data_IF_010626733667
#
_entry.id   IF_010626733667
#
_cell.length_a   1.000
_cell.length_b   1.000
_cell.length_c   1.000
_cell.angle_alpha   90.00
_cell.angle_beta   90.00
_cell.angle_gamma   90.00
#
_symmetry.space_group_name_H-M   'P 1'
#
loop_
_entity.id
_entity.type
_entity.pdbx_description
1 polymer ?
#
# COMPACT_ATOMS: atom_id res chain seq x y z
N UNK A 1 -22.27 16.93 5.67
CA UNK A 1 -21.61 15.92 5.08
C UNK A 1 -20.42 15.72 5.47
N UNK A 2 -20.39 14.12 5.79
CA UNK A 2 -19.08 13.50 6.43
C UNK A 2 -18.01 13.52 5.52
N UNK A 3 -16.98 14.30 5.04
CA UNK A 3 -15.69 14.47 3.89
C UNK A 3 -15.33 13.42 4.13
N UNK A 4 -14.77 12.40 4.47
CA UNK A 4 -14.50 11.11 5.01
C UNK A 4 -15.52 9.93 3.96
N UNK A 5 -17.01 10.31 4.04
CA UNK A 5 -17.84 9.38 3.26
C UNK A 5 -18.17 10.08 1.63
N UNK A 6 -17.86 11.27 1.88
CA UNK A 6 -17.64 12.00 0.02
C UNK A 6 -16.22 11.24 -0.29
N UNK A 7 -15.24 11.06 0.32
CA UNK A 7 -13.65 10.49 -0.32
C UNK A 7 -14.04 9.54 -0.68
N UNK A 8 -14.53 8.08 0.27
CA UNK A 8 -14.66 7.01 -0.13
C UNK A 8 -15.46 7.00 -0.69
N UNK A 9 -16.38 7.38 -1.22
CA UNK A 9 -17.63 7.53 -2.60
C UNK A 9 -16.83 8.09 -4.09
N UNK A 10 -15.81 9.16 -3.74
CA UNK A 10 -15.00 9.20 -4.56
C UNK A 10 -14.17 8.33 -5.17
N UNK A 11 -13.04 7.94 -4.31
CA UNK A 11 -12.69 5.86 -4.64
C UNK A 11 -13.19 5.69 -5.31
N UNK A 12 -14.48 5.30 -5.20
CA UNK A 12 -15.11 3.88 -5.56
C UNK A 12 -15.50 4.56 -7.33
N UNK A 13 -16.49 5.90 -6.99
CA UNK A 13 -16.43 6.57 -8.38
C UNK A 13 -15.20 6.27 -9.17
N UNK A 14 -13.68 7.08 -8.53
CA UNK A 14 -12.95 7.14 -9.76
C UNK A 14 -12.70 5.30 -10.36
N UNK A 15 -12.55 4.48 -9.21
CA UNK A 15 -12.08 3.07 -10.04
C UNK A 15 -13.42 2.28 -11.06
N UNK A 16 -14.32 2.98 -11.07
CA UNK A 16 -15.12 2.71 -12.00
C UNK A 16 -15.00 3.08 -13.32
N UNK A 17 -14.32 3.81 -13.39
CA UNK A 17 -13.91 4.74 -15.23
C UNK A 17 -12.68 4.84 -15.04
N UNK A 18 -11.58 4.54 -14.36
CA UNK A 18 -10.08 4.73 -14.01
C UNK A 18 -10.18 3.79 -15.65
N UNK A 19 -10.07 2.54 -16.24
CA UNK A 19 -9.91 1.84 -16.87
C UNK A 19 -10.39 2.50 -18.59
N UNK A 20 -11.04 3.25 -18.05
CA UNK A 20 -11.86 3.93 -19.48
C UNK A 20 -10.98 5.83 -19.55
N UNK A 21 -10.56 5.86 -18.78
CA UNK A 21 -10.09 7.30 -18.99
C UNK A 21 -8.72 7.41 -19.53
N UNK A 22 -8.24 7.96 -20.14
CA UNK A 22 -6.70 8.59 -21.03
C UNK A 22 -5.88 8.55 -20.09
N UNK A 23 -5.23 7.01 -20.11
CA UNK A 23 -3.69 7.35 -19.11
C UNK A 23 -2.98 7.59 -18.94
N UNK A 24 -2.32 7.88 -20.51
CA UNK A 24 -1.50 8.82 -20.73
C UNK A 24 -1.39 10.54 -20.68
N UNK A 25 -2.48 10.98 -20.65
CA UNK A 25 -3.05 12.12 -20.59
C UNK A 25 -3.03 12.55 -18.69
N UNK A 26 -3.58 11.27 -17.98
CA UNK A 26 -3.90 11.64 -16.42
C UNK A 26 -2.45 11.75 -16.10
N UNK A 27 -1.25 10.56 -16.17
CA UNK A 27 -0.37 10.36 -16.14
C UNK A 27 0.72 12.38 -15.97
N UNK A 28 0.88 12.57 -17.14
CA UNK A 28 1.38 13.63 -17.66
C UNK A 28 0.61 14.73 -16.89
N UNK A 29 -0.65 15.02 -16.23
CA UNK A 29 -1.21 15.52 -15.32
C UNK A 29 -0.52 15.00 -13.47
N UNK A 30 -0.52 14.12 -13.61
CA UNK A 30 -0.11 13.63 -12.04
C UNK A 30 1.99 13.80 -11.83
N UNK A 31 2.30 14.23 -12.96
CA UNK A 31 3.24 14.34 -13.21
C UNK A 31 3.73 15.61 -12.02
N UNK A 32 2.88 16.79 -11.83
CA UNK A 32 3.03 17.54 -11.32
C UNK A 32 2.88 18.33 -9.83
N UNK A 33 2.10 16.97 -9.51
CA UNK A 33 1.38 16.52 -7.75
C UNK A 33 2.31 15.57 -7.49
N UNK A 34 3.10 14.91 -7.83
CA UNK A 34 3.90 13.84 -6.94
C UNK A 34 4.65 14.22 -6.46
N UNK A 35 5.32 14.25 -5.06
CA UNK A 35 5.93 14.44 -4.20
C UNK A 35 6.98 13.81 -4.15
N UNK A 36 8.52 14.01 -4.21
CA UNK A 36 9.53 13.48 -3.34
C UNK A 36 10.02 11.85 -4.31
N UNK A 37 9.98 12.14 -5.56
CA UNK A 37 9.69 10.77 -6.85
C UNK A 37 11.26 10.73 -6.76
N UNK A 38 12.51 11.67 -6.40
CA UNK A 38 13.62 11.38 -6.45
C UNK A 38 14.22 10.52 -5.06
N UNK A 39 13.24 9.75 -4.49
CA UNK A 39 13.69 8.92 -3.46
C UNK A 39 13.24 7.75 -4.09
N UNK A 40 12.28 7.46 -4.92
CA UNK A 40 12.19 6.45 -5.83
C UNK A 40 13.40 5.89 -6.93
N UNK A 41 13.73 7.30 -7.33
CA UNK A 41 14.30 7.19 -8.86
C UNK A 41 15.69 7.37 -8.40
N UNK A 42 16.41 7.20 -7.21
CA UNK A 42 17.87 7.36 -6.35
C UNK A 42 17.70 5.99 -5.82
N UNK A 43 16.75 5.30 -5.39
CA UNK A 43 16.49 3.82 -5.09
C UNK A 43 16.84 2.79 -6.32
N UNK A 44 16.15 3.23 -7.46
CA UNK A 44 16.54 2.51 -8.60
C UNK A 44 17.68 2.75 -8.93
N UNK A 45 18.10 3.71 -9.50
CA UNK A 45 19.21 4.43 -9.78
C UNK A 45 20.51 3.37 -9.17
N UNK A 46 20.22 3.17 -7.87
CA UNK A 46 21.25 2.22 -7.23
C UNK A 46 21.09 1.00 -7.53
N UNK A 47 20.09 0.89 -7.92
CA UNK A 47 20.21 -1.08 -7.95
C UNK A 47 19.44 -1.56 -7.23
N UNK A 48 18.61 -0.84 -6.02
CA UNK A 48 18.20 -1.76 -5.16
C UNK A 48 17.02 -2.19 -5.33
N UNK A 49 16.19 -1.97 -6.16
CA UNK A 49 14.44 -1.89 -6.00
C UNK A 49 14.17 -1.33 -5.12
N UNK A 50 12.81 -1.32 -5.03
CA UNK A 50 11.87 -0.08 -3.96
C UNK A 50 10.38 -1.18 -3.60
N UNK A 51 10.42 -0.87 -2.26
CA UNK A 51 9.39 -1.01 -1.89
C UNK A 51 8.57 0.14 -1.42
N UNK A 52 7.22 0.53 -2.23
CA UNK A 52 6.37 1.42 -1.81
C UNK A 52 5.44 1.12 -1.01
N UNK A 53 5.29 1.67 0.29
CA UNK A 53 4.47 1.01 1.43
C UNK A 53 3.34 2.20 1.64
N UNK A 54 2.07 1.98 1.82
CA UNK A 54 1.12 2.81 1.78
C UNK A 54 0.01 2.39 1.84
N UNK A 55 -0.71 3.38 3.27
CA UNK A 55 -1.97 3.02 3.94
C UNK A 55 -3.42 2.96 2.85
N UNK A 56 -4.42 2.43 2.58
CA UNK A 56 -5.90 2.97 2.15
C UNK A 56 -6.55 4.21 2.08
N UNK A 57 -5.47 5.19 1.78
CA UNK A 57 -5.89 6.51 1.45
C UNK A 57 -6.18 7.35 -0.20
N UNK A 58 -6.24 8.01 0.02
CA UNK A 58 -7.09 8.36 -1.38
C UNK A 58 -7.24 7.25 -2.35
N UNK A 59 -6.98 7.58 -3.21
CA UNK A 59 -6.83 6.72 -4.70
C UNK A 59 -5.77 6.11 -5.38
N UNK A 60 -4.78 5.10 -4.60
CA UNK A 60 -4.08 4.11 -5.03
C UNK A 60 -3.99 3.70 -5.95
N UNK A 61 -5.39 3.19 -6.74
CA UNK A 61 -5.29 2.74 -8.31
C UNK A 61 -4.79 3.85 -8.87
N UNK A 62 -4.71 5.07 -8.71
CA UNK A 62 -4.38 5.72 -9.81
C UNK A 62 -2.98 6.52 -9.52
N UNK A 63 -2.80 6.22 -8.24
CA UNK A 63 -0.89 5.98 -8.10
C UNK A 63 -0.20 5.27 -8.84
N UNK A 64 -0.44 3.90 -8.68
CA UNK A 64 -0.53 2.63 -9.55
C UNK A 64 -0.48 2.86 -11.09
N UNK A 65 -1.40 3.69 -11.78
CA UNK A 65 -1.62 3.84 -12.90
C UNK A 65 -0.58 4.38 -13.48
N UNK A 66 -0.48 5.57 -12.46
CA UNK A 66 1.16 6.97 -12.73
C UNK A 66 2.14 5.98 -13.08
N UNK A 67 2.55 5.40 -11.68
CA UNK A 67 3.65 4.50 -11.95
C UNK A 67 3.65 3.35 -12.97
N UNK A 68 2.96 2.86 -13.54
CA UNK A 68 2.71 2.53 -14.91
C UNK A 68 3.51 2.76 -16.14
N UNK A 69 2.69 4.02 -16.09
CA UNK A 69 2.78 5.32 -17.09
C UNK A 69 4.59 5.95 -17.25
N UNK A 70 4.93 5.86 -15.66
CA UNK A 70 6.49 6.19 -15.72
C UNK A 70 7.50 5.42 -15.62
N UNK A 71 7.08 3.87 -14.40
CA UNK A 71 8.25 2.93 -14.18
C UNK A 71 7.96 1.61 -15.30
N UNK A 72 6.75 1.46 -15.47
CA UNK A 72 6.25 0.39 -16.11
C UNK A 72 6.04 -0.41 -15.01
N UNK A 73 5.20 -1.91 -15.26
CA UNK A 73 4.70 -2.81 -14.37
C UNK A 73 5.55 -2.98 -13.03
N UNK A 74 4.58 -3.10 -12.01
CA UNK A 74 5.22 -2.92 -10.53
C UNK A 74 4.23 -3.88 -10.34
N UNK A 75 4.93 -4.86 -9.27
CA UNK A 75 4.20 -6.16 -8.50
C UNK A 75 3.43 -5.58 -7.30
N UNK A 76 2.43 -6.00 -7.04
CA UNK A 76 1.58 -6.15 -5.74
C UNK A 76 0.77 -6.92 -5.34
N UNK A 77 -0.12 -7.20 -4.23
CA UNK A 77 -0.74 -8.41 -3.37
C UNK A 77 -1.74 -8.21 -3.64
N UNK A 78 -2.94 -8.91 -3.54
CA UNK A 78 -4.42 -8.53 -3.15
C UNK A 78 -4.47 -9.93 -2.40
N UNK A 79 -5.91 -9.74 -2.00
CA UNK A 79 -6.51 -10.31 -0.04
C UNK A 79 -7.23 -11.71 -1.42
N UNK A 80 -7.71 -12.84 -1.11
CA UNK A 80 -8.24 -13.53 -2.05
C UNK A 80 -9.33 -13.23 -1.76
N UNK A 81 -10.46 -12.21 -1.57
CA UNK A 81 -11.51 -12.16 -1.43
C UNK A 81 -12.59 -13.47 -1.83
N UNK A 82 -13.91 -13.65 -1.13
CA UNK A 82 -14.95 -14.93 -1.22
C UNK A 82 -16.12 -13.47 -1.76
N UNK A 83 -16.99 -13.56 -3.01
CA UNK A 83 -17.13 -14.94 -3.81
C UNK A 83 -15.90 -14.72 -4.67
N UNK A 84 -14.88 -16.00 -5.49
CA UNK A 84 -14.24 -15.99 -6.40
C UNK A 84 -14.41 -15.04 -7.63
N UNK A 85 -15.63 -14.92 -8.04
CA UNK A 85 -16.25 -14.04 -9.38
C UNK A 85 -15.41 -12.28 -9.01
N UNK A 86 -15.68 -11.97 -7.72
CA UNK A 86 -15.61 -10.89 -7.18
C UNK A 86 -13.86 -10.79 -7.47
N UNK A 87 -13.31 -11.68 -6.67
CA UNK A 87 -11.50 -11.37 -6.43
C UNK A 87 -11.19 -11.33 -8.15
N UNK A 88 -11.52 -11.91 -8.91
CA UNK A 88 -11.45 -12.30 -10.24
C UNK A 88 -11.67 -10.77 -10.74
N UNK A 89 -12.93 -9.91 -10.34
CA UNK A 89 -13.07 -8.49 -11.18
C UNK A 89 -12.03 -7.73 -10.61
N UNK A 90 -11.39 -7.88 -9.27
CA UNK A 90 -10.58 -6.73 -9.06
C UNK A 90 -9.34 -6.67 -9.38
N UNK A 91 -8.62 -8.40 -9.70
CA UNK A 91 -7.38 -8.44 -10.42
C UNK A 91 -7.63 -7.92 -11.87
N UNK A 92 -8.60 -8.80 -12.86
CA UNK A 92 -9.05 -7.95 -14.59
C UNK A 92 -8.98 -6.66 -14.25
N UNK A 93 -9.65 -5.92 -13.10
CA UNK A 93 -9.36 -4.73 -12.86
C UNK A 93 -8.26 -3.91 -12.90
N UNK A 94 -7.32 -4.51 -12.30
CA UNK A 94 -5.72 -4.10 -11.38
C UNK A 94 -4.91 -4.11 -12.42
N UNK A 95 -4.92 -5.91 -13.25
CA UNK A 95 -3.90 -6.00 -14.66
C UNK A 95 -4.08 -4.76 -15.76
N UNK A 96 -6.04 -4.60 -15.87
CA UNK A 96 -6.17 -3.18 -17.11
C UNK A 96 -5.12 -2.55 -16.48
N UNK A 97 -5.07 -1.81 -15.45
CA UNK A 97 -4.39 -0.50 -15.49
C UNK A 97 -2.71 -0.98 -15.42
N UNK A 98 -2.49 -2.48 -15.51
CA UNK A 98 -0.86 -2.16 -15.78
C UNK A 98 -0.18 -3.12 -14.99
N UNK A 99 -0.76 -3.47 -13.41
CA UNK A 99 -0.17 -4.07 -12.81
C UNK A 99 -0.06 -5.73 -12.49
N UNK A 100 1.27 -6.24 -12.09
CA UNK A 100 0.62 -7.54 -11.68
C UNK A 100 0.63 -7.93 -10.51
N UNK A 101 -0.98 -8.63 -10.20
CA UNK A 101 -1.42 -8.84 -8.99
C UNK A 101 -0.81 -10.21 -8.72
N UNK A 102 -0.45 -10.07 -7.38
CA UNK A 102 -0.47 -11.88 -6.83
C UNK A 102 -1.09 -12.19 -5.99
N UNK A 103 -1.99 -13.44 -6.01
CA UNK A 103 -3.02 -13.88 -4.84
C UNK A 103 -2.28 -13.82 -3.33
N UNK A 104 -2.96 -13.16 -2.83
CA UNK A 104 -1.81 -13.72 -1.24
C UNK A 104 -1.92 -15.01 -0.70
N UNK A 105 -3.09 -15.61 -1.23
CA UNK A 105 -3.26 -17.05 -1.09
C UNK A 105 -3.76 -18.12 -2.07
N UNK A 106 -3.65 -19.26 -2.52
CA UNK A 106 -4.02 -20.10 -3.37
C UNK A 106 -3.10 -19.84 -4.41
N UNK A 107 -2.02 -18.90 -4.75
CA UNK A 107 -1.16 -18.71 -5.90
C UNK A 107 -0.56 -20.12 -6.13
N UNK A 108 -0.26 -19.80 -7.73
CA UNK A 108 0.92 -21.43 -8.04
C UNK A 108 2.70 -20.86 -6.71
N UNK A 109 3.02 -19.67 -6.52
CA UNK A 109 4.05 -19.44 -6.05
C UNK A 109 4.01 -18.64 -4.66
N UNK A 110 4.71 -18.83 -3.40
CA UNK A 110 4.32 -17.90 -2.29
C UNK A 110 4.46 -16.46 -2.82
N UNK A 111 3.76 -15.52 -3.18
CA UNK A 111 3.98 -14.14 -3.36
C UNK A 111 5.24 -13.46 -2.22
N UNK A 112 5.81 -13.58 -1.37
CA UNK A 112 7.05 -13.11 -0.74
C UNK A 112 8.30 -13.77 -1.77
N UNK A 113 8.08 -14.94 -2.13
CA UNK A 113 9.54 -15.18 -2.90
C UNK A 113 9.20 -14.27 -4.53
N UNK A 114 8.34 -14.05 -5.00
CA UNK A 114 7.52 -14.07 -5.94
C UNK A 114 8.50 -12.24 -6.04
N UNK A 115 7.77 -11.61 -4.58
CA UNK A 115 8.35 -9.89 -4.28
C UNK A 115 9.77 -10.13 -4.72
N UNK A 116 10.21 -10.99 -3.75
CA UNK A 116 11.65 -11.12 -3.49
C UNK A 116 12.32 -10.83 -4.74
N UNK A 117 12.28 -11.77 -5.99
CA UNK A 117 12.79 -11.50 -7.48
C UNK A 117 12.85 -10.00 -7.56
N UNK A 118 11.05 -9.99 -7.67
CA UNK A 118 11.09 -8.44 -8.15
C UNK A 118 11.72 -7.67 -7.72
N UNK A 119 11.97 -7.54 -6.29
CA UNK A 119 13.44 -6.39 -6.02
C UNK A 119 14.26 -6.88 -5.93
N UNK A 120 15.14 -7.52 -6.42
CA UNK A 120 16.62 -8.36 -6.83
C UNK A 120 16.75 -7.99 -8.01
N UNK A 121 15.99 -7.62 -8.89
CA UNK A 121 15.80 -7.47 -10.34
C UNK A 121 15.61 -5.86 -10.73
N UNK A 122 15.78 -5.25 -9.03
CA UNK A 122 15.91 -3.38 -9.32
C UNK A 122 14.18 -3.40 -10.15
N UNK A 123 13.21 -3.93 -9.60
CA UNK A 123 11.58 -3.57 -9.70
C UNK A 123 11.07 -2.97 -8.39
N UNK A 124 9.67 -2.33 -8.66
CA UNK A 124 8.80 -1.71 -7.70
C UNK A 124 8.30 -2.54 -7.42
N UNK A 125 7.76 -3.05 -6.44
CA UNK A 125 6.83 -3.59 -5.45
C UNK A 125 5.84 -2.56 -4.57
N UNK A 126 4.63 -2.73 -4.80
CA UNK A 126 3.65 -1.78 -3.99
C UNK A 126 2.94 -2.82 -3.17
N UNK A 127 2.60 -2.15 -1.65
CA UNK A 127 1.99 -2.64 -0.58
C UNK A 127 0.91 -2.11 0.00
N UNK A 128 -0.07 -2.28 -0.02
CA UNK A 128 -1.10 -2.09 1.51
C UNK A 128 -0.80 -2.40 2.56
N UNK A 129 -0.45 -1.48 3.70
CA UNK A 129 0.85 -2.07 4.62
C UNK A 129 0.44 -1.20 5.86
N UNK A 130 -0.97 -0.85 6.35
CA UNK A 130 -1.42 -0.27 7.46
C UNK A 130 -2.42 -1.53 8.53
N UNK A 131 -2.55 -2.60 7.66
CA UNK A 131 -3.99 -3.66 8.17
C UNK A 131 -3.20 -4.82 7.94
N UNK A 132 -2.82 -5.81 9.53
CA UNK A 132 -3.28 -7.17 9.31
C UNK A 132 -3.64 -7.52 10.34
N UNK A 133 -4.73 -7.87 10.83
CA UNK A 133 -5.51 -7.85 12.20
C UNK A 133 -5.27 -9.69 12.16
N UNK A 134 -4.47 -10.12 11.75
CA UNK A 134 -4.15 -12.04 11.91
C UNK A 134 -3.08 -11.63 12.72
N UNK A 135 -2.30 -13.52 13.20
CA UNK A 135 -1.86 -13.61 14.22
C UNK A 135 -0.35 -13.15 13.95
N UNK A 136 -0.36 -12.94 12.06
CA UNK A 136 1.17 -12.95 11.57
C UNK A 136 1.42 -11.42 11.55
N UNK A 137 0.39 -10.37 11.80
CA UNK A 137 0.58 -9.07 12.20
C UNK A 137 1.18 -8.66 12.94
N UNK A 138 2.00 -7.79 12.99
CA UNK A 138 3.03 -7.36 13.95
C UNK A 138 2.97 -6.27 14.55
N UNK A 139 2.36 -6.19 15.86
CA UNK A 139 1.73 -5.24 16.72
C UNK A 139 2.49 -4.04 17.07
N UNK A 140 2.27 -2.99 16.50
CA UNK A 140 2.30 -1.27 16.49
C UNK A 140 1.94 -0.27 17.06
N UNK A 141 2.14 0.51 18.08
CA UNK A 141 1.22 1.54 18.36
C UNK A 141 1.26 2.61 16.74
N UNK A 142 -0.27 2.97 17.08
CA UNK A 142 -0.65 3.56 16.02
C UNK A 142 -1.87 4.68 16.77
N UNK A 143 -1.62 5.40 16.46
CA UNK A 143 -2.13 6.71 17.24
C UNK A 143 -2.65 6.69 18.73
N UNK A 144 -1.45 6.09 19.51
CA UNK A 144 -1.78 5.84 20.69
C UNK A 144 -2.21 4.50 20.99
N UNK A 145 -2.57 3.62 20.20
CA UNK A 145 -3.26 2.84 20.87
C UNK A 145 -2.72 1.18 20.10
N UNK A 146 -3.16 0.24 20.74
CA UNK A 146 -2.39 -0.99 19.47
C UNK A 146 -3.13 -1.38 18.56
N UNK A 147 -2.73 -1.76 17.53
CA UNK A 147 -3.05 -2.00 16.02
C UNK A 147 -2.14 -3.62 15.79
N UNK A 148 -2.31 -3.96 14.38
CA UNK A 148 -1.54 -4.90 13.77
C UNK A 148 -1.34 -4.18 11.99
N UNK A 149 -0.32 -4.23 11.87
CA UNK A 149 0.35 -4.02 10.61
C UNK A 149 1.16 -5.71 9.67
N UNK A 150 1.47 -5.62 8.57
CA UNK A 150 1.64 -6.62 7.72
C UNK A 150 3.03 -6.76 7.86
N UNK A 151 3.41 -7.67 7.89
CA UNK A 151 5.24 -7.90 8.34
C UNK A 151 6.13 -7.67 7.05
N UNK A 152 5.39 -7.88 5.97
CA UNK A 152 5.52 -7.92 4.33
C UNK A 152 7.05 -6.80 3.76
N UNK A 153 6.57 -5.78 3.96
CA UNK A 153 7.49 -4.60 3.72
C UNK A 153 9.10 -4.48 4.30
N UNK A 154 8.62 -4.64 5.85
CA UNK A 154 10.03 -4.60 6.43
C UNK A 154 10.93 -5.79 6.31
N UNK A 155 10.01 -7.28 6.09
CA UNK A 155 10.76 -8.33 5.37
C UNK A 155 11.58 -8.55 4.29
N UNK A 156 10.70 -7.81 3.33
CA UNK A 156 11.34 -7.67 1.78
C UNK A 156 12.58 -6.61 1.75
N UNK A 157 12.32 -5.64 2.53
CA UNK A 157 13.58 -4.49 2.62
C UNK A 157 14.65 -5.28 3.41
N UNK A 158 14.18 -6.00 4.40
CA UNK A 158 15.73 -6.78 4.89
C UNK A 158 16.69 -8.06 4.46
N UNK A 159 15.33 -8.67 3.47
CA UNK A 159 15.73 -9.89 2.99
C UNK A 159 16.56 -9.46 1.46
N UNK A 160 15.90 -8.35 1.02
CA UNK A 160 16.68 -7.56 -0.81
C UNK A 160 17.75 -6.81 -0.29
N UNK A 161 17.41 -5.92 0.54
CA UNK A 161 18.29 -4.89 0.66
C UNK A 161 17.82 -3.36 -0.14
N UNK A 162 16.56 -4.02 -0.84
CA UNK A 162 15.27 -2.72 -1.06
C UNK A 162 15.27 -1.92 -0.37
N UNK A 163 15.13 -0.47 -0.85
CA UNK A 163 14.48 0.88 -0.37
C UNK A 163 12.99 0.50 0.10
N UNK A 164 13.18 0.67 1.36
CA UNK A 164 11.72 0.64 1.79
C UNK A 164 10.92 2.96 2.21
N UNK A 165 10.01 2.80 1.28
CA UNK A 165 9.56 4.06 0.86
C UNK A 165 8.49 4.18 1.54
N UNK A 166 7.93 4.54 2.38
CA UNK A 166 6.58 5.22 3.23
C UNK A 166 5.81 6.18 2.20
N UNK A 167 4.74 5.87 1.31
CA UNK A 167 4.11 6.63 0.33
C UNK A 167 2.60 7.00 0.82
N UNK A 168 2.04 8.21 0.27
CA UNK A 168 0.82 8.45 0.87
C UNK A 168 0.12 9.23 -0.34
N UNK A 169 -1.10 8.61 -0.21
CA UNK A 169 -2.32 8.80 -1.60
C UNK A 169 -3.29 10.33 -0.75
N UNK A 170 -3.87 10.78 -0.95
CA UNK A 170 -4.96 12.02 -0.65
C UNK A 170 -5.50 12.63 -2.02
N UNK A 171 -6.62 13.35 -1.74
CA UNK A 171 -7.25 13.95 -2.68
C UNK A 171 -7.18 15.87 -2.52
N UNK A 172 -6.68 16.19 -3.66
CA UNK A 172 -6.47 17.79 -3.34
C UNK A 172 -7.54 18.50 -4.37
N UNK A 173 -8.36 18.99 -3.67
CA UNK A 173 -9.20 19.62 -3.79
C UNK A 173 -9.78 18.52 -5.44
N UNK A 174 -10.20 18.87 -6.63
CA UNK A 174 -10.32 18.10 -7.74
C UNK A 174 -9.32 17.25 -8.06
N UNK A 175 -7.99 17.42 -7.75
CA UNK A 175 -7.03 16.99 -8.02
C UNK A 175 -6.70 15.28 -7.04
N UNK A 176 -5.63 15.13 -7.16
CA UNK A 176 -5.02 13.94 -6.48
C UNK A 176 -3.87 14.68 -5.91
N UNK A 177 -3.25 14.05 -4.72
CA UNK A 177 -2.15 14.40 -4.00
C UNK A 177 -1.31 13.38 -3.79
N UNK A 178 0.09 12.49 -3.72
CA UNK A 178 0.88 11.64 -3.83
C UNK A 178 1.92 11.79 -3.38
N UNK A 179 2.68 11.62 -2.68
CA UNK A 179 3.77 11.80 -1.57
C UNK A 179 4.50 10.35 -1.47
N UNK A 180 5.90 10.08 -2.16
CA UNK A 180 6.85 9.48 -1.57
C UNK A 180 7.69 9.74 -0.66
N UNK A 181 7.83 9.50 0.41
CA UNK A 181 8.56 9.87 2.13
C UNK A 181 10.09 9.36 1.47
N UNK A 182 11.51 9.82 2.16
CA UNK A 182 12.53 9.08 2.63
C UNK A 182 12.67 7.53 3.15
N UNK A 183 13.33 6.72 2.41
CA UNK A 183 13.58 5.25 2.87
C UNK A 183 13.93 5.23 4.22
N UNK A 184 12.97 4.38 4.73
CA UNK A 184 13.34 4.04 6.51
C UNK A 184 14.55 3.06 6.89
N UNK A 185 14.92 3.21 7.82
CA UNK A 185 16.37 2.74 8.21
C UNK A 185 15.89 1.47 8.46
N UNK A 186 16.58 0.21 7.63
CA UNK A 186 16.49 -0.76 8.07
C UNK A 186 17.63 -1.68 8.18
N UNK A 187 18.56 -1.06 8.55
CA UNK A 187 20.03 -1.72 8.87
C UNK A 187 19.87 -2.28 10.47
N UNK A 188 19.24 -1.88 10.91
CA UNK A 188 18.73 -2.67 12.22
C UNK A 188 18.41 -4.15 12.31
N UNK A 189 17.48 -4.92 11.01
CA UNK A 189 16.58 -6.16 10.51
C UNK A 189 15.73 -6.19 11.29
N UNK A 190 15.16 -5.15 12.58
CA UNK A 190 14.50 -5.48 13.32
C UNK A 190 12.95 -5.02 12.80
N UNK A 191 12.01 -6.13 12.43
CA UNK A 191 11.10 -5.97 11.31
C UNK A 191 9.57 -5.43 12.47
N UNK A 192 10.12 -5.74 13.38
CA UNK A 192 8.78 -5.06 14.45
C UNK A 192 9.22 -3.15 14.51
N UNK A 193 11.30 -3.12 14.72
CA UNK A 193 11.11 -1.24 14.90
C UNK A 193 10.83 -0.93 13.45
N UNK A 194 11.34 -1.77 12.55
CA UNK A 194 11.30 -0.79 11.09
C UNK A 194 9.38 -0.62 10.38
N UNK A 195 8.62 -1.31 11.13
CA UNK A 195 7.14 -1.34 11.21
C UNK A 195 6.60 -0.65 11.54
N UNK A 196 7.36 -0.21 13.33
CA UNK A 196 6.48 1.21 13.93
C UNK A 196 6.86 2.27 13.24
N UNK A 197 8.15 2.70 12.84
CA UNK A 197 8.60 3.66 12.41
C UNK A 197 7.90 3.96 10.69
N UNK A 198 7.38 2.91 10.19
CA UNK A 198 6.32 3.33 9.12
C UNK A 198 4.95 3.33 9.57
N UNK A 199 4.44 2.83 10.53
CA UNK A 199 3.02 3.35 11.40
C UNK A 199 3.36 4.58 11.66
N UNK A 200 4.53 4.87 12.49
CA UNK A 200 4.45 6.65 12.80
C UNK A 200 4.41 7.56 11.44
N UNK A 201 5.41 6.77 10.35
CA UNK A 201 4.73 7.92 9.13
C UNK A 201 3.54 7.60 8.88
N UNK A 202 2.90 6.60 8.77
CA UNK A 202 1.57 6.83 8.35
C UNK A 202 0.39 7.21 9.18
N UNK A 203 0.87 7.88 10.58
CA UNK A 203 0.03 8.20 11.41
C UNK A 203 -0.27 9.64 11.07
N UNK A 204 1.69 10.41 10.87
CA UNK A 204 1.78 11.70 10.57
C UNK A 204 0.79 12.08 9.32
N UNK A 205 0.83 10.95 8.25
CA UNK A 205 0.44 11.25 6.75
C UNK A 205 -1.18 11.25 6.86
N UNK A 206 -1.80 10.51 7.90
CA UNK A 206 -3.06 10.08 7.93
C UNK A 206 -3.84 11.96 8.62
N UNK A 207 -3.31 12.22 9.60
CA UNK A 207 -3.31 12.69 10.49
C UNK A 207 -3.39 14.52 9.79
N UNK A 208 -2.44 15.03 8.49
CA UNK A 208 -2.58 15.67 7.70
C UNK A 208 -3.97 15.59 6.83
N UNK A 209 -4.43 14.65 6.60
CA UNK A 209 -5.58 14.19 5.87
C UNK A 209 -6.83 13.08 5.72
N UNK A 210 -7.20 13.35 6.68
CA UNK A 210 -7.63 11.70 7.69
C UNK A 210 -9.18 11.64 7.15
N UNK A 211 -10.26 12.54 6.29
CA UNK A 211 -10.76 12.39 5.45
C UNK A 211 -10.41 11.36 4.36
N UNK A 212 -9.07 11.21 3.96
CA UNK A 212 -9.02 10.71 2.65
C UNK A 212 -8.63 8.94 3.31
N UNK A 213 -8.68 8.90 4.48
CA UNK A 213 -8.08 7.65 4.82
C UNK A 213 -9.18 6.93 4.88
N UNK A 214 -9.58 5.52 4.22
CA UNK A 214 -10.96 4.80 3.74
C UNK A 214 -10.94 3.74 4.84
N UNK A 215 -10.65 3.76 6.01
CA UNK A 215 -10.74 2.84 6.86
C UNK A 215 -11.86 2.70 7.71
N UNK A 216 -12.89 2.18 7.18
CA UNK A 216 -14.52 1.80 7.62
C UNK A 216 -14.59 0.86 8.26
N UNK A 217 -13.64 -0.10 8.35
CA UNK A 217 -13.49 -1.64 9.21
C UNK A 217 -12.85 -1.27 10.64
N UNK A 218 -12.59 -2.15 11.39
CA UNK A 218 -11.85 -2.20 12.80
C UNK A 218 -10.28 -2.31 12.37
N UNK A 219 -10.15 -1.27 13.06
CA UNK A 219 -8.33 -1.21 12.70
C UNK A 219 -7.70 -1.44 14.23
N UNK A 220 -8.18 -1.21 15.54
CA UNK A 220 -7.38 -1.21 16.38
C UNK A 220 -7.92 -2.57 17.33
N UNK A 221 -7.03 -3.10 17.97
CA UNK A 221 -7.15 -4.28 18.61
C UNK A 221 -8.16 -4.19 19.81
N UNK A 222 -8.69 -3.10 20.54
CA UNK A 222 -9.45 -2.78 21.17
C UNK A 222 -10.98 -2.95 20.90
N UNK A 223 -11.02 -3.06 19.31
CA UNK A 223 -12.39 -2.50 18.88
C UNK A 223 -13.16 -3.78 18.27
N UNK A 224 -11.90 -5.01 18.88
CA UNK A 224 -11.88 -6.25 17.96
C UNK A 224 -13.68 -6.97 18.80
N UNK A 225 -14.47 -7.91 18.81
CA UNK A 225 -14.91 -8.73 19.17
C UNK A 225 -14.58 -9.46 20.37
N UNK A 226 -15.00 -9.88 21.55
CA UNK A 226 -14.55 -10.65 22.18
C UNK A 226 -13.78 -12.29 21.80
N UNK A 227 -14.90 -12.59 20.53
CA UNK A 227 -14.10 -13.93 20.17
C UNK A 227 -13.27 -13.94 18.91
N UNK A 228 -13.12 -12.45 18.54
CA UNK A 228 -11.68 -12.05 17.83
C UNK A 228 -10.47 -11.63 18.66
N UNK A 229 -11.02 -11.35 19.66
CA UNK A 229 -9.25 -11.22 20.35
C UNK A 229 -9.25 -12.28 21.06
N UNK A 230 -9.97 -12.94 21.32
CA UNK A 230 -9.63 -14.47 22.08
C UNK A 230 -9.12 -15.58 21.46
N UNK A 231 -9.24 -15.54 19.55
CA UNK A 231 -8.73 -16.36 18.55
C UNK A 231 -7.32 -15.90 17.95
N UNK A 232 -6.99 -14.22 18.87
CA UNK A 232 -5.93 -14.15 18.19
C UNK A 232 -4.79 -14.23 19.59
N UNK A 233 -5.38 -14.84 21.03
CA UNK A 233 -4.43 -15.22 22.14
C UNK A 233 -4.24 -16.52 22.09
N UNK A 234 -5.54 -17.36 21.65
CA UNK A 234 -5.51 -18.96 22.10
C UNK A 234 -4.26 -19.28 20.54
N UNK A 235 -3.02 -20.26 21.37
CA UNK A 235 -1.76 -20.71 20.86
C UNK A 235 -2.13 -21.74 19.72
#
# INVERSE_FOLDING_TARGET
>A
MCASLESYGRYWREVFRLPTMNHRKLARQLDRVIGGLDHLDAALAAGLGAVLALPHSGNWDMAGMWLVQRHGTFTTVAERLKPESLYQRFIDYRESLGFEVLPLSGGERPPFEVLCERLRNNRVVCLMAERDLTRTGVEVDFFGEPTRMPVGPAKLAVETGAALLPTHCWFEGRGWGFQVYPALDCTSGDVAAITQALADRFAQNIAAHPADWHMLQPQWLADLSESRRAQLRSR
#
